data_IF_216532998667
#
_entry.id   IF_216532998667
#
_cell.length_a   1.000
_cell.length_b   1.000
_cell.length_c   1.000
_cell.angle_alpha   90.00
_cell.angle_beta   90.00
_cell.angle_gamma   90.00
#
_symmetry.space_group_name_H-M   'P 1'
#
loop_
_entity.id
_entity.type
_entity.pdbx_description
1 polymer ?
#
# COMPACT_ATOMS: atom_id res chain seq x y z
N UNK A 1 -2.68 8.23 0.74
CA UNK A 1 -3.38 7.46 1.73
C UNK A 1 -3.25 8.54 3.38
N UNK A 2 -1.93 8.68 3.53
CA UNK A 2 -1.59 9.38 4.96
C UNK A 2 -2.29 10.75 4.61
N UNK A 3 -2.11 11.54 3.56
CA UNK A 3 -2.81 12.82 3.01
C UNK A 3 -4.52 12.05 3.16
N UNK A 4 -5.02 11.45 2.74
CA UNK A 4 -6.38 11.06 2.72
C UNK A 4 -7.19 10.90 4.50
N UNK A 5 -6.51 10.23 5.35
CA UNK A 5 -6.52 10.11 6.65
C UNK A 5 -6.48 11.26 7.40
N UNK A 6 -5.58 12.26 6.73
CA UNK A 6 -4.87 13.49 7.69
C UNK A 6 -6.38 13.97 7.77
N UNK A 7 -6.80 14.06 6.17
CA UNK A 7 -7.80 14.84 6.15
C UNK A 7 -9.21 14.74 6.61
N UNK A 8 -9.22 13.34 6.80
CA UNK A 8 -10.56 12.45 7.79
C UNK A 8 -10.10 12.93 9.02
N UNK A 9 -9.16 13.70 9.88
CA UNK A 9 -8.74 14.20 11.12
C UNK A 9 -8.52 12.33 11.67
N UNK A 10 -7.62 11.75 11.11
CA UNK A 10 -6.91 10.54 11.21
C UNK A 10 -5.86 10.84 11.37
N UNK A 11 -4.70 11.14 12.35
CA UNK A 11 -3.30 11.37 12.12
C UNK A 11 -2.95 10.02 12.22
N UNK A 12 -1.60 9.78 11.32
CA UNK A 12 -1.61 8.64 11.16
C UNK A 12 0.29 8.27 10.90
N UNK A 13 0.60 7.22 11.38
CA UNK A 13 2.41 7.29 10.98
C UNK A 13 2.73 7.12 9.65
N UNK A 14 3.89 6.92 9.27
CA UNK A 14 4.05 6.93 8.05
C UNK A 14 5.70 6.30 7.83
N UNK A 15 5.64 4.97 7.47
CA UNK A 15 7.16 4.86 6.69
C UNK A 15 7.45 4.37 5.82
N UNK A 16 7.82 5.59 4.42
CA UNK A 16 8.04 4.80 3.02
C UNK A 16 9.85 5.89 2.77
N UNK A 17 9.94 5.11 1.76
CA UNK A 17 10.87 5.92 0.85
C UNK A 17 11.02 8.00 1.10
N UNK A 18 10.06 8.67 1.35
CA UNK A 18 10.11 9.73 1.45
C UNK A 18 10.19 10.18 2.62
N UNK A 19 9.99 9.09 4.05
CA UNK A 19 10.60 9.54 4.81
C UNK A 19 9.81 8.52 6.24
N UNK A 20 10.24 8.64 8.04
CA UNK A 20 9.60 7.88 8.37
C UNK A 20 9.07 9.15 9.42
N UNK A 21 7.28 8.94 10.04
CA UNK A 21 7.09 9.98 10.86
C UNK A 21 6.06 9.35 11.87
N UNK A 22 6.18 9.47 12.81
CA UNK A 22 5.09 9.06 13.71
C UNK A 22 3.57 10.04 14.15
N UNK A 23 3.25 11.33 12.96
CA UNK A 23 2.83 12.16 12.80
C UNK A 23 3.08 13.38 13.54
N UNK A 24 3.82 13.37 14.84
CA UNK A 24 4.59 14.58 16.01
C UNK A 24 5.92 14.85 15.05
N UNK A 25 6.65 14.12 14.78
CA UNK A 25 8.44 13.94 14.02
C UNK A 25 8.17 12.95 12.68
N UNK A 26 9.12 13.87 12.39
CA UNK A 26 9.57 13.33 10.78
C UNK A 26 11.09 13.16 10.72
N UNK A 27 11.39 12.37 9.97
CA UNK A 27 13.21 11.96 10.05
C UNK A 27 13.01 11.19 8.52
N UNK A 28 14.32 11.47 7.63
CA UNK A 28 14.52 11.24 6.60
C UNK A 28 14.50 9.63 6.67
N UNK A 29 14.69 8.50 5.82
CA UNK A 29 14.17 7.23 5.31
C UNK A 29 15.39 6.73 5.00
N UNK A 30 16.30 6.21 5.60
CA UNK A 30 17.65 5.54 5.19
C UNK A 30 17.14 4.39 3.98
N UNK A 31 16.14 4.39 3.86
CA UNK A 31 15.56 2.44 3.23
C UNK A 31 13.94 3.10 3.63
N UNK A 32 13.56 2.20 2.15
CA UNK A 32 11.89 3.04 2.20
C UNK A 32 11.17 1.76 3.30
N UNK A 33 11.72 0.65 3.53
CA UNK A 33 11.22 0.14 4.67
C UNK A 33 12.39 -0.86 5.50
N UNK A 34 11.73 0.19 6.80
CA UNK A 34 13.32 -0.07 8.34
C UNK A 34 13.05 -1.94 8.23
N UNK A 35 14.31 -2.09 9.06
CA UNK A 35 14.58 -3.58 9.49
C UNK A 35 13.38 -3.49 10.89
N UNK A 36 13.29 -4.78 11.62
CA UNK A 36 12.29 -5.47 12.11
C UNK A 36 12.30 -4.45 13.42
N UNK A 37 13.56 -4.57 14.23
CA UNK A 37 13.39 -3.53 15.06
C UNK A 37 13.41 -2.44 15.32
N UNK A 38 13.30 -1.36 13.82
CA UNK A 38 13.67 -0.39 13.64
C UNK A 38 11.77 -0.34 13.68
N UNK A 39 11.17 -0.59 12.59
CA UNK A 39 9.79 -0.39 12.48
C UNK A 39 9.24 -0.83 13.37
N UNK A 40 9.57 -1.60 14.68
CA UNK A 40 8.78 -2.04 15.60
C UNK A 40 8.87 -0.67 16.62
N UNK A 41 9.93 -0.01 16.69
CA UNK A 41 10.18 0.79 17.35
C UNK A 41 8.92 2.46 16.84
N UNK A 42 8.84 2.35 15.91
CA UNK A 42 8.67 3.75 14.65
C UNK A 42 6.68 3.53 15.08
N UNK A 43 5.97 1.88 15.16
CA UNK A 43 5.08 1.54 14.95
C UNK A 43 5.11 1.73 16.55
N UNK A 44 6.23 1.64 17.54
CA UNK A 44 5.46 2.16 19.25
C UNK A 44 5.24 3.49 19.24
N UNK A 45 5.88 4.62 18.59
CA UNK A 45 5.84 5.63 18.67
C UNK A 45 4.49 6.45 18.03
N UNK A 46 4.55 5.75 16.94
CA UNK A 46 2.72 5.98 16.28
C UNK A 46 1.97 5.81 17.61
N UNK A 47 1.79 4.78 17.35
CA UNK A 47 0.45 4.24 18.89
C UNK A 47 1.14 5.44 20.14
N UNK A 48 2.17 5.91 20.55
CA UNK A 48 2.34 6.36 21.98
C UNK A 48 2.26 7.78 21.63
N UNK A 49 2.25 8.62 20.32
CA UNK A 49 1.73 9.83 19.89
C UNK A 49 -0.03 10.04 19.61
N UNK A 50 -0.62 8.24 19.79
CA UNK A 50 -2.03 8.32 19.81
C UNK A 50 -2.40 8.41 18.24
N UNK A 51 -1.57 8.21 17.78
CA UNK A 51 -2.00 7.42 16.17
C UNK A 51 -3.03 5.85 16.10
N UNK A 52 -4.09 6.12 15.79
CA UNK A 52 -4.55 4.73 15.32
C UNK A 52 -4.06 4.26 14.30
N UNK A 53 -3.92 4.19 12.86
CA UNK A 53 -3.40 4.03 11.93
C UNK A 53 -1.98 4.54 11.80
N UNK A 54 -1.69 3.32 10.65
CA UNK A 54 0.14 3.55 10.51
C UNK A 54 0.06 3.27 8.75
N UNK A 55 0.58 4.14 8.09
CA UNK A 55 0.70 3.31 6.46
C UNK A 55 2.60 2.79 5.85
N UNK A 56 2.62 1.82 5.46
CA UNK A 56 4.13 1.37 5.77
C UNK A 56 4.17 1.08 3.78
N UNK A 57 5.46 1.67 3.08
CA UNK A 57 5.94 0.93 2.24
C UNK A 57 6.55 -0.06 2.06
N UNK A 58 6.19 -0.96 1.53
CA UNK A 58 6.56 -2.17 1.77
C UNK A 58 7.56 -2.54 0.30
N UNK A 59 8.90 -2.48 0.08
CA UNK A 59 9.81 -3.07 -0.45
C UNK A 59 9.73 -4.62 -0.68
N UNK A 60 9.59 -5.42 -1.86
CA UNK A 60 9.81 -6.80 -1.91
C UNK A 60 10.86 -7.37 -1.53
N UNK A 61 11.66 -6.78 -1.65
CA UNK A 61 13.25 -6.95 -0.66
C UNK A 61 13.23 -6.80 1.17
N UNK A 62 12.25 -6.40 1.43
CA UNK A 62 11.91 -6.40 2.79
C UNK A 62 10.80 -7.56 3.18
N UNK A 63 9.96 -7.94 2.12
CA UNK A 63 9.22 -9.06 2.67
C UNK A 63 10.07 -9.87 2.27
N UNK A 64 11.12 -10.80 1.38
CA UNK A 64 11.61 -11.33 1.19
C UNK A 64 12.58 -11.40 2.43
N UNK A 65 13.43 -10.25 2.80
CA UNK A 65 14.15 -10.48 4.27
C UNK A 65 13.30 -10.74 5.63
N UNK A 66 12.03 -10.84 5.44
CA UNK A 66 10.95 -11.20 6.67
C UNK A 66 11.26 -9.34 7.44
N UNK A 67 11.33 -8.67 6.97
CA UNK A 67 11.35 -7.37 7.93
C UNK A 67 10.15 -6.86 8.57
N UNK A 68 8.53 -7.39 8.44
CA UNK A 68 7.99 -7.22 8.88
C UNK A 68 7.45 -8.43 9.40
N UNK A 69 7.71 -9.46 9.79
CA UNK A 69 7.71 -10.65 10.75
C UNK A 69 7.03 -10.42 12.03
N UNK A 70 5.66 -10.70 12.08
CA UNK A 70 5.08 -10.31 13.79
C UNK A 70 4.37 -8.97 13.41
N UNK A 71 4.29 -8.60 11.68
CA UNK A 71 3.47 -7.53 11.78
C UNK A 71 2.08 -8.12 11.25
N UNK A 72 1.18 -7.93 11.41
CA UNK A 72 -0.60 -7.98 11.00
C UNK A 72 -1.13 -7.19 10.30
N UNK A 73 -1.83 -7.19 9.07
CA UNK A 73 -1.97 -5.41 8.23
C UNK A 73 -3.47 -5.86 8.47
N UNK A 74 -4.27 -4.72 8.69
CA UNK A 74 -5.44 -4.46 8.12
C UNK A 74 -5.83 -4.79 6.48
N UNK A 75 -5.45 -3.92 6.27
CA UNK A 75 -5.20 -3.67 4.23
C UNK A 75 -3.48 -4.17 4.08
N UNK A 76 -3.94 -4.92 3.18
CA UNK A 76 -2.69 -4.94 1.91
C UNK A 76 -2.92 -4.78 0.58
N UNK A 77 -2.07 -3.56 0.27
CA UNK A 77 -2.22 -2.81 -1.17
C UNK A 77 -1.11 -3.19 -2.02
N UNK A 78 -1.34 -3.76 -3.22
CA UNK A 78 -0.57 -4.30 -3.94
C UNK A 78 -1.32 -3.06 -5.44
N UNK A 79 -0.19 -2.49 -5.47
CA UNK A 79 -0.71 -1.19 -6.47
C UNK A 79 0.30 -2.06 -8.09
N UNK A 80 1.26 -2.30 -8.22
CA UNK A 80 2.18 -2.81 -9.71
C UNK A 80 2.37 -4.25 -9.11
N UNK A 81 2.79 -4.91 -10.06
CA UNK A 81 3.70 -5.84 -10.19
C UNK A 81 4.77 -5.58 -11.30
N UNK A 82 5.76 -4.72 -11.15
CA UNK A 82 6.87 -4.38 -12.21
C UNK A 82 7.89 -5.33 -12.08
N UNK A 83 8.27 -5.42 -13.39
CA UNK A 83 9.65 -6.56 -13.60
C UNK A 83 11.19 -5.95 -12.98
N UNK A 84 10.78 -4.51 -12.29
CA UNK A 84 11.85 -4.05 -11.67
C UNK A 84 12.34 -5.06 -10.25
N UNK A 85 13.78 -5.37 -10.50
CA UNK A 85 14.31 -5.96 -9.24
C UNK A 85 14.52 -7.62 -9.29
N UNK A 86 14.06 -7.86 -10.47
CA UNK A 86 14.16 -9.36 -10.88
C UNK A 86 15.22 -9.68 -10.19
N UNK A 87 16.52 -9.02 -10.80
CA UNK A 87 17.53 -9.18 -10.70
C UNK A 87 18.43 -9.78 -9.20
N UNK A 88 17.63 -8.72 -8.39
CA UNK A 88 18.08 -8.90 -6.82
C UNK A 88 17.17 -10.62 -6.05
N UNK A 89 16.11 -10.84 -6.38
CA UNK A 89 15.20 -12.38 -6.39
C UNK A 89 15.60 -13.65 -7.02
N UNK A 90 16.57 -12.88 -8.21
CA UNK A 90 16.91 -14.24 -9.10
C UNK A 90 16.24 -14.71 -10.30
N UNK A 91 14.76 -14.25 -9.72
CA UNK A 91 13.88 -14.65 -10.83
C UNK A 91 12.66 -14.02 -10.70
N UNK A 92 11.44 -14.01 -11.48
CA UNK A 92 10.07 -13.57 -11.16
C UNK A 92 9.07 -14.56 -10.46
N UNK A 93 9.45 -15.57 -10.29
CA UNK A 93 9.00 -16.31 -9.63
C UNK A 93 9.00 -16.28 -8.07
N UNK A 94 10.29 -16.03 -7.90
CA UNK A 94 10.80 -15.61 -6.34
C UNK A 94 10.28 -14.02 -5.92
N UNK A 95 10.31 -13.16 -6.67
CA UNK A 95 10.37 -11.71 -6.87
C UNK A 95 8.63 -11.73 -6.95
N UNK A 96 7.93 -12.62 -6.95
CA UNK A 96 6.42 -13.14 -7.24
C UNK A 96 6.34 -13.45 -5.75
N UNK A 97 6.61 -14.40 -5.40
CA UNK A 97 6.33 -15.10 -4.20
C UNK A 97 6.83 -14.25 -2.65
N UNK A 98 7.92 -13.24 -3.25
CA UNK A 98 8.39 -12.27 -2.04
C UNK A 98 6.91 -11.16 -1.87
N UNK A 99 6.37 -10.62 -2.30
CA UNK A 99 5.69 -9.96 -3.15
C UNK A 99 4.26 -10.36 -2.41
N UNK A 100 4.00 -11.63 -2.43
CA UNK A 100 2.67 -12.30 -2.08
C UNK A 100 2.57 -12.80 -0.47
N UNK A 101 4.33 -12.46 0.05
CA UNK A 101 3.90 -13.04 1.49
C UNK A 101 3.57 -11.30 2.03
N UNK A 102 3.02 -10.39 1.47
CA UNK A 102 2.33 -9.34 1.95
C UNK A 102 0.66 -9.75 2.67
N UNK A 103 0.48 -10.78 1.57
CA UNK A 103 -1.32 -10.61 2.13
C UNK A 103 -1.27 -12.01 2.93
N UNK A 104 -0.20 -13.09 2.86
CA UNK A 104 0.14 -13.75 4.18
C UNK A 104 0.01 -13.43 5.41
N UNK A 105 0.13 -12.21 5.78
CA UNK A 105 0.28 -10.94 6.76
C UNK A 105 -1.01 -10.48 6.98
N UNK A 106 -1.96 -10.41 6.37
CA UNK A 106 -3.53 -9.97 6.49
C UNK A 106 -3.78 -10.61 8.02
N UNK A 107 -4.47 -9.48 8.79
CA UNK A 107 -5.19 -10.52 9.81
C UNK A 107 -6.99 -11.41 9.19
N UNK A 108 -7.50 -11.84 9.94
CA UNK A 108 -8.21 -13.30 9.75
C UNK A 108 -9.58 -12.15 8.51
N UNK A 109 -9.78 -10.68 9.01
CA UNK A 109 -10.83 -10.36 8.29
C UNK A 109 -10.29 -9.06 7.48
N UNK A 110 -8.72 -9.05 7.64
CA UNK A 110 -7.74 -8.19 6.79
C UNK A 110 -8.51 -8.13 5.34
N UNK A 111 -7.99 -6.54 4.55
CA UNK A 111 -8.49 -6.35 3.00
C UNK A 111 -7.44 -6.40 2.05
N UNK A 112 -7.72 -7.42 0.82
CA UNK A 112 -6.25 -7.14 -0.18
C UNK A 112 -7.26 -6.24 -0.66
N UNK A 113 -6.57 -4.97 -1.33
CA UNK A 113 -6.60 -4.04 -2.24
C UNK A 113 -5.37 -4.13 -3.67
N UNK A 114 -6.38 -4.54 -4.57
CA UNK A 114 -5.20 -5.01 -5.85
C UNK A 114 -5.44 -4.07 -7.19
N UNK A 115 -4.45 -4.21 -8.20
CA UNK A 115 -4.71 -3.37 -9.16
C UNK A 115 -4.92 -4.18 -10.37
N UNK A 116 -6.47 -3.92 -10.78
CA UNK A 116 -7.18 -4.78 -11.76
C UNK A 116 -6.37 -4.90 -13.21
N UNK A 117 -5.89 -3.49 -13.20
CA UNK A 117 -4.73 -3.66 -14.76
C UNK A 117 -3.85 -3.96 -14.78
N UNK A 118 -3.33 -4.76 -13.53
CA UNK A 118 -1.76 -5.58 -13.94
C UNK A 118 -2.10 -6.89 -13.70
N UNK A 119 -1.37 -7.10 -14.79
CA UNK A 119 -1.45 -8.63 -14.56
C UNK A 119 -0.74 -9.77 -13.96
N UNK A 120 0.35 -8.64 -12.97
CA UNK A 120 0.67 -9.61 -11.68
C UNK A 120 -0.20 -9.96 -10.70
N UNK A 121 -0.93 -8.80 -10.32
CA UNK A 121 -2.08 -8.62 -9.71
C UNK A 121 -3.47 -9.79 -9.89
N UNK A 122 -3.85 -10.02 -11.39
CA UNK A 122 -4.57 -10.36 -11.20
C UNK A 122 -4.74 -11.95 -10.84
N UNK A 123 -3.13 -12.64 -11.35
CA UNK A 123 -2.94 -13.57 -10.72
C UNK A 123 -2.69 -14.45 -9.59
N UNK A 124 -2.31 -13.37 -8.88
CA UNK A 124 -2.19 -12.85 -7.17
C UNK A 124 -3.77 -13.32 -6.61
N UNK A 125 -4.68 -11.84 -7.28
CA UNK A 125 -6.15 -12.71 -7.21
C UNK A 125 -7.03 -13.99 -7.03
N UNK A 126 -6.41 -14.72 -8.12
CA UNK A 126 -6.58 -16.01 -8.14
C UNK A 126 -6.68 -16.84 -6.56
N UNK A 127 -5.55 -16.83 -6.49
CA UNK A 127 -5.01 -17.44 -5.06
C UNK A 127 -4.92 -17.08 -3.59
N UNK A 128 -5.66 -15.94 -3.56
CA UNK A 128 -6.07 -14.75 -1.71
C UNK A 128 -7.20 -15.79 -1.83
N UNK A 129 -6.63 -15.98 -0.08
CA UNK A 129 -7.90 -16.76 0.72
C UNK A 129 -8.05 -15.37 1.55
N UNK A 130 -8.57 -14.46 0.99
CA UNK A 130 -9.24 -12.93 2.33
C UNK A 130 -10.19 -12.05 1.53
N UNK A 131 -10.79 -11.25 2.00
CA UNK A 131 -12.00 -9.89 0.89
C UNK A 131 -10.88 -9.29 0.42
N UNK A 132 -11.14 -9.37 -0.60
CA UNK A 132 -10.27 -8.52 -2.03
C UNK A 132 -11.37 -7.41 -2.77
N UNK A 133 -10.67 -6.11 -2.54
CA UNK A 133 -10.71 -4.84 -3.42
C UNK A 133 -10.12 -4.66 -4.72
N UNK A 134 -10.76 -4.50 -5.67
CA UNK A 134 -10.14 -4.12 -6.56
C UNK A 134 -10.20 -2.46 -7.38
N UNK A 135 -9.31 -1.82 -7.64
CA UNK A 135 -9.11 -0.90 -8.47
C UNK A 135 -8.24 -0.65 -9.76
N UNK A 136 -9.20 0.27 -10.39
CA UNK A 136 -8.42 -0.16 -12.09
C UNK A 136 -9.25 1.39 -13.08
N UNK A 137 -8.66 1.07 -14.46
CA UNK A 137 -9.80 1.55 -15.21
C UNK A 137 -10.18 0.90 -16.02
N UNK A 138 -10.50 -0.10 -16.09
CA UNK A 138 -11.42 -1.24 -16.57
C UNK A 138 -12.57 -1.47 -15.36
N UNK A 139 -13.94 -1.41 -16.12
CA UNK A 139 -15.35 -1.58 -15.61
C UNK A 139 -15.44 -2.49 -14.89
N UNK A 140 -14.88 -3.52 -14.72
CA UNK A 140 -14.66 -5.28 -14.14
C UNK A 140 -14.03 -4.17 -11.98
N UNK A 141 -13.36 -3.79 -12.15
CA UNK A 141 -12.90 -3.06 -11.31
C UNK A 141 -13.92 -2.65 -9.54
N UNK A 142 -13.71 -2.95 -8.47
CA UNK A 142 -14.73 -2.17 -7.62
C UNK A 142 -14.81 -0.97 -7.45
N UNK A 143 -13.49 -0.64 -7.58
CA UNK A 143 -13.03 0.77 -8.15
C UNK A 143 -12.74 1.24 -9.25
N UNK A 144 -13.12 2.55 -10.32
CA UNK A 144 -12.78 2.80 -11.21
C UNK A 144 -12.18 4.23 -11.15
N UNK A 145 -11.21 4.54 -11.78
CA UNK A 145 -10.80 6.29 -12.08
C UNK A 145 -11.04 6.73 -13.59
N UNK A 146 -12.24 7.46 -13.68
CA UNK A 146 -11.81 8.33 -15.36
C UNK A 146 -10.91 10.01 -15.18
N UNK A 147 -10.20 9.86 -16.49
CA UNK A 147 -9.33 11.21 -15.64
C UNK A 147 -10.79 12.13 -16.65
N UNK A 148 -11.08 13.39 -15.75
CA UNK A 148 -12.17 14.36 -16.28
C UNK A 148 -11.00 15.75 -17.04
N UNK A 149 -9.93 16.02 -16.27
CA UNK A 149 -9.37 17.06 -16.46
C UNK A 149 -8.06 16.68 -16.25
N UNK A 150 -6.74 17.47 -17.29
CA UNK A 150 -5.31 17.02 -16.75
C UNK A 150 -4.62 18.47 -17.57
N UNK A 151 -4.02 19.26 -16.43
CA UNK A 151 -3.24 20.29 -16.11
C UNK A 151 -1.75 19.72 -15.99
N UNK A 152 -1.09 20.54 -15.89
CA UNK A 152 0.36 21.21 -15.68
C UNK A 152 0.81 21.38 -13.73
N UNK A 153 0.83 19.89 -13.44
CA UNK A 153 0.52 20.15 -11.86
C UNK A 153 -0.85 19.46 -11.19
N UNK A 154 -1.36 19.49 -11.97
CA UNK A 154 -2.93 19.36 -11.42
C UNK A 154 -3.67 18.60 -12.47
N UNK A 155 -4.69 17.18 -11.62
CA UNK A 155 -5.60 16.32 -12.35
C UNK A 155 -6.84 16.30 -11.76
N UNK A 156 -7.66 16.47 -12.03
CA UNK A 156 -9.00 16.22 -12.05
C UNK A 156 -9.63 14.92 -12.51
N UNK A 157 -9.74 13.79 -11.19
CA UNK A 157 -10.41 12.47 -11.66
C UNK A 157 -11.72 12.46 -10.98
N UNK A 158 -12.66 11.54 -11.85
CA UNK A 158 -13.80 10.86 -11.31
C UNK A 158 -13.40 9.22 -10.49
N UNK A 159 -13.89 9.81 -9.51
CA UNK A 159 -14.04 7.83 -8.80
C UNK A 159 -14.94 7.85 -9.05
N UNK A 160 -15.25 5.89 -9.35
CA UNK A 160 -16.50 5.53 -9.32
C UNK A 160 -16.67 4.15 -8.32
N UNK A 161 -17.27 4.33 -7.35
CA UNK A 161 -17.34 2.55 -6.84
C UNK A 161 -18.94 2.28 -6.18
N UNK A 162 -19.64 1.21 -6.61
CA UNK A 162 -20.38 0.61 -6.96
C UNK A 162 -21.20 1.80 -7.40
N UNK A 163 -22.26 2.21 -6.72
CA UNK A 163 -23.43 3.31 -7.50
C UNK A 163 -23.34 4.93 -6.81
N UNK A 164 -21.82 4.73 -5.98
CA UNK A 164 -21.21 6.39 -5.56
C UNK A 164 -20.39 6.64 -6.56
N UNK A 165 -19.89 7.83 -7.01
CA UNK A 165 -19.32 8.82 -7.42
C UNK A 165 -18.89 9.93 -6.68
N UNK A 166 -17.49 10.57 -7.02
CA UNK A 166 -16.70 11.28 -6.04
C UNK A 166 -15.97 11.90 -7.48
N UNK A 167 -15.51 13.61 -7.55
CA UNK A 167 -14.68 13.79 -8.38
C UNK A 167 -13.63 14.23 -7.07
N UNK A 168 -12.15 14.30 -7.68
CA UNK A 168 -10.96 14.13 -6.41
C UNK A 168 -9.57 15.06 -7.44
N UNK A 169 -9.50 16.02 -6.88
CA UNK A 169 -8.51 16.83 -7.44
C UNK A 169 -6.93 16.59 -6.81
N UNK A 170 -6.28 16.02 -7.56
CA UNK A 170 -4.49 15.88 -7.06
C UNK A 170 -3.56 16.51 -7.68
N UNK A 171 -2.98 16.93 -6.95
CA UNK A 171 -1.78 17.79 -7.14
C UNK A 171 -0.32 17.35 -6.89
#
# INVERSE_FOLDING_TARGET
IASVLEAAGRPCGVLSTLGYSDSLEQQKAPRTTPYAPELAHWLARTRDAGCRDAVIELSSRALAERRTAGVEFDIAVMTNFRREHAQWHGSLVNYRKAKERLFAQLKPNGLAVLNADDIGSQTTLESLNAPVLTFGKHIAANITAEILERHAGEQTIMLHAGNDSAAVCTR
#
